data_IF_306762880071
#
_entry.id   IF_306762880071
#
_cell.length_a   1.000
_cell.length_b   1.000
_cell.length_c   1.000
_cell.angle_alpha   90.00
_cell.angle_beta   90.00
_cell.angle_gamma   90.00
#
_symmetry.space_group_name_H-M   'P 1'
#
loop_
_entity.id
_entity.type
_entity.pdbx_description
1 polymer ?
#
# COMPACT_ATOMS: atom_id res chain seq x y z
N UNK A 1 -34.71 26.95 16.52
CA UNK A 1 -33.55 27.18 15.97
C UNK A 1 -32.42 25.77 16.45
N UNK A 2 -32.74 24.91 15.75
CA UNK A 2 -32.24 23.72 15.69
C UNK A 2 -30.91 23.27 15.21
N UNK A 3 -30.34 23.15 15.41
CA UNK A 3 -28.68 22.78 14.95
C UNK A 3 -28.69 21.97 13.83
N UNK A 4 -27.75 22.43 13.01
CA UNK A 4 -27.54 21.18 11.67
C UNK A 4 -26.95 20.10 11.82
N UNK A 5 -26.80 19.32 10.87
CA UNK A 5 -26.41 17.92 11.08
C UNK A 5 -25.02 17.54 10.29
N UNK A 6 -24.10 17.67 10.91
CA UNK A 6 -22.39 17.78 10.57
C UNK A 6 -22.59 16.58 9.60
N UNK A 7 -22.84 17.01 8.09
CA UNK A 7 -22.30 15.87 6.89
C UNK A 7 -20.71 16.20 6.92
N UNK A 8 -20.27 15.18 7.19
CA UNK A 8 -18.89 14.53 7.38
C UNK A 8 -19.21 13.27 6.68
N UNK A 9 -19.67 13.21 5.60
CA UNK A 9 -19.76 11.77 4.85
C UNK A 9 -18.74 11.61 3.82
N UNK A 10 -17.73 10.53 3.41
CA UNK A 10 -17.69 10.07 2.16
C UNK A 10 -16.53 9.87 1.35
N UNK A 11 -15.48 11.24 1.87
CA UNK A 11 -14.70 11.53 1.08
C UNK A 11 -13.34 10.63 0.53
N UNK A 12 -14.16 9.01 0.13
CA UNK A 12 -13.23 8.31 -0.81
C UNK A 12 -14.07 7.52 -2.01
N UNK A 13 -15.59 7.98 -1.93
CA UNK A 13 -16.45 7.69 -3.09
C UNK A 13 -16.34 8.25 -4.41
N UNK A 14 -15.23 9.37 -4.33
CA UNK A 14 -15.79 10.16 -5.36
C UNK A 14 -14.38 10.46 -6.51
N UNK A 15 -13.39 9.30 -6.50
CA UNK A 15 -12.52 9.57 -7.25
C UNK A 15 -13.25 8.41 -9.13
N UNK A 16 -14.55 8.94 -9.17
CA UNK A 16 -14.91 8.36 -10.68
C UNK A 16 -13.61 9.27 -11.39
N UNK A 17 -13.12 8.52 -12.28
CA UNK A 17 -12.56 9.48 -13.70
C UNK A 17 -13.46 8.98 -14.58
N UNK A 18 -14.57 10.22 -14.54
CA UNK A 18 -15.44 10.22 -15.74
C UNK A 18 -14.51 10.35 -16.96
N UNK A 19 -14.28 9.63 -17.75
CA UNK A 19 -14.13 9.58 -19.36
C UNK A 19 -15.21 9.02 -20.63
N UNK A 20 -15.87 9.42 -20.57
CA UNK A 20 -16.39 8.91 -22.18
C UNK A 20 -16.13 8.55 -23.29
N UNK A 21 -16.20 7.69 -24.13
CA UNK A 21 -16.74 7.53 -25.35
C UNK A 21 -15.11 7.05 -26.19
N UNK A 22 -15.44 5.60 -25.92
CA UNK A 22 -16.01 5.10 -27.59
C UNK A 22 -15.76 3.46 -27.69
N UNK A 23 -16.75 3.09 -28.20
CA UNK A 23 -17.36 1.96 -29.40
C UNK A 23 -17.09 0.87 -29.05
N UNK A 24 -17.38 -0.15 -28.75
CA UNK A 24 -18.07 -1.25 -29.05
C UNK A 24 -17.69 -2.34 -30.35
N UNK A 25 -16.47 -3.13 -30.57
CA UNK A 25 -16.81 -4.17 -31.59
C UNK A 25 -15.96 -5.87 -31.43
N UNK A 26 -16.35 -6.66 -31.73
CA UNK A 26 -16.83 -8.20 -31.64
C UNK A 26 -15.81 -8.81 -30.74
N UNK A 27 -16.10 -10.40 -30.08
CA UNK A 27 -15.05 -11.18 -29.52
C UNK A 27 -15.09 -11.96 -30.43
N UNK A 28 -13.75 -12.30 -30.63
CA UNK A 28 -13.74 -13.66 -31.38
C UNK A 28 -12.88 -14.70 -30.89
N UNK A 29 -13.14 -16.08 -30.76
CA UNK A 29 -12.70 -17.23 -29.55
C UNK A 29 -11.13 -17.42 -30.12
N UNK A 30 -10.30 -17.41 -29.04
CA UNK A 30 -8.80 -17.84 -28.64
C UNK A 30 -9.12 -19.13 -27.53
N UNK A 31 -8.65 -20.61 -28.70
CA UNK A 31 -8.81 -21.47 -28.08
C UNK A 31 -8.03 -22.23 -26.50
N UNK A 32 -9.14 -23.53 -26.45
CA UNK A 32 -8.85 -23.51 -25.32
C UNK A 32 -7.49 -24.55 -24.98
N UNK A 33 -6.25 -24.01 -24.52
CA UNK A 33 -5.16 -24.37 -23.94
C UNK A 33 -5.32 -25.54 -22.29
N UNK A 34 -5.83 -26.72 -22.42
CA UNK A 34 -6.04 -27.51 -21.04
C UNK A 34 -4.73 -27.37 -19.98
N UNK A 35 -5.48 -26.80 -18.89
CA UNK A 35 -4.16 -26.46 -17.74
C UNK A 35 -3.99 -28.02 -16.87
N UNK A 36 -2.77 -28.32 -16.76
CA UNK A 36 -2.85 -29.54 -15.63
C UNK A 36 -3.75 -29.52 -14.58
N UNK A 37 -3.99 -30.23 -14.35
CA UNK A 37 -4.84 -30.80 -12.47
C UNK A 37 -4.28 -29.45 -12.00
N UNK A 38 -5.25 -28.63 -10.87
CA UNK A 38 -4.32 -27.78 -10.13
C UNK A 38 -4.13 -28.61 -8.45
N UNK A 39 -3.10 -28.57 -8.23
CA UNK A 39 -2.57 -28.49 -7.18
C UNK A 39 -3.44 -28.09 -5.78
N UNK A 40 -3.63 -29.13 -5.15
CA UNK A 40 -4.31 -28.69 -3.88
C UNK A 40 -3.59 -27.59 -3.49
N UNK A 41 -4.39 -26.53 -3.03
CA UNK A 41 -3.49 -25.31 -2.95
C UNK A 41 -3.43 -25.64 -0.65
N UNK A 42 -2.21 -25.84 -0.11
CA UNK A 42 -1.65 -25.84 1.05
C UNK A 42 -1.47 -24.64 1.36
N UNK A 43 -1.55 -24.92 3.02
CA UNK A 43 -0.95 -23.17 3.58
C UNK A 43 0.57 -23.32 3.54
N UNK A 44 0.89 -22.16 3.03
CA UNK A 44 2.39 -21.95 2.62
C UNK A 44 3.15 -21.50 4.18
N UNK A 45 3.92 -22.92 4.42
CA UNK A 45 5.18 -22.62 5.31
C UNK A 45 5.89 -21.12 5.47
N UNK A 46 5.31 -20.05 6.48
CA UNK A 46 5.86 -18.55 6.29
C UNK A 46 6.71 -18.30 7.36
N UNK A 47 7.41 -17.17 7.13
CA UNK A 47 8.15 -17.23 8.53
C UNK A 47 7.37 -16.55 9.34
N UNK A 48 7.37 -16.78 10.69
CA UNK A 48 6.55 -15.90 11.90
C UNK A 48 6.79 -14.98 12.38
N UNK A 49 6.19 -14.73 12.85
CA UNK A 49 6.16 -13.42 13.37
C UNK A 49 7.18 -12.63 13.78
N UNK A 50 7.66 -11.78 13.65
CA UNK A 50 8.86 -10.76 14.19
C UNK A 50 9.02 -10.78 15.19
N UNK A 51 9.76 -10.61 16.13
CA UNK A 51 9.59 -11.01 17.87
C UNK A 51 10.14 -9.25 18.20
N UNK A 52 10.95 -8.79 16.97
CA UNK A 52 11.94 -7.53 17.07
C UNK A 52 12.28 -6.97 18.82
N UNK A 53 13.06 -8.13 19.31
CA UNK A 53 13.84 -8.21 20.28
C UNK A 53 14.80 -7.58 21.07
N UNK A 54 15.28 -6.69 19.65
CA UNK A 54 16.14 -5.34 19.48
C UNK A 54 15.67 -4.00 20.12
N UNK A 55 14.24 -3.89 19.57
CA UNK A 55 13.75 -3.05 20.45
C UNK A 55 13.29 -3.18 21.72
N UNK A 56 12.61 -4.29 21.94
CA UNK A 56 12.40 -4.26 23.46
C UNK A 56 13.68 -4.15 24.41
N UNK A 57 14.59 -4.88 23.55
CA UNK A 57 16.27 -4.65 24.03
C UNK A 57 16.37 -2.89 24.36
N UNK A 58 16.49 -2.30 23.75
CA UNK A 58 16.18 -1.03 23.72
C UNK A 58 15.67 -0.25 24.88
N UNK A 59 13.86 -0.75 24.63
CA UNK A 59 13.32 0.35 25.51
C UNK A 59 13.60 -0.35 27.17
N UNK A 60 14.28 -1.54 27.77
CA UNK A 60 14.56 -1.92 28.53
C UNK A 60 15.50 -0.73 29.43
N UNK A 61 16.56 -0.16 28.13
CA UNK A 61 17.78 0.33 28.73
C UNK A 61 17.33 1.88 28.52
N UNK A 62 15.69 2.01 28.16
CA UNK A 62 15.24 3.45 28.21
C UNK A 62 15.73 4.26 27.02
N UNK A 63 16.19 3.21 25.79
CA UNK A 63 16.66 4.48 24.83
C UNK A 63 15.37 3.91 23.95
N UNK A 64 15.27 4.98 22.71
CA UNK A 64 14.17 5.08 21.71
C UNK A 64 14.94 4.91 20.04
N UNK A 65 14.54 4.10 19.74
CA UNK A 65 14.46 4.09 18.25
C UNK A 65 14.75 5.61 17.56
N UNK A 66 16.02 5.65 16.59
CA UNK A 66 15.58 7.15 16.08
C UNK A 66 14.62 6.40 14.64
N UNK A 67 13.98 7.34 14.20
CA UNK A 67 13.16 7.42 12.94
C UNK A 67 13.99 8.65 11.81
N UNK A 68 14.41 8.04 10.90
CA UNK A 68 15.01 9.45 9.95
C UNK A 68 13.78 9.63 9.43
N UNK A 69 14.08 11.22 9.37
CA UNK A 69 13.00 11.91 7.82
C UNK A 69 13.66 12.41 6.76
N UNK A 70 13.24 12.60 5.72
CA UNK A 70 13.91 13.09 4.53
C UNK A 70 13.17 14.78 4.95
N UNK A 71 13.78 15.48 3.74
CA UNK A 71 13.63 16.53 3.33
C UNK A 71 11.97 17.33 3.17
N UNK A 72 11.00 15.95 2.85
CA UNK A 72 9.42 15.87 2.82
C UNK A 72 9.06 15.36 4.02
N UNK A 73 9.86 15.50 4.78
CA UNK A 73 9.13 14.93 6.23
C UNK A 73 8.46 13.78 6.22
N UNK A 74 8.37 12.74 5.42
CA UNK A 74 8.56 11.32 4.95
C UNK A 74 9.69 10.65 5.89
N UNK A 75 8.93 8.99 6.52
CA UNK A 75 10.12 8.59 7.65
C UNK A 75 11.01 8.11 6.24
N UNK A 76 12.00 7.68 7.07
CA UNK A 76 13.06 6.62 6.07
C UNK A 76 13.93 5.69 6.74
N UNK A 77 14.79 4.86 6.05
CA UNK A 77 15.45 4.02 6.44
C UNK A 77 15.08 2.67 7.29
N UNK A 78 15.93 1.87 8.37
CA UNK A 78 16.04 0.93 9.64
C UNK A 78 14.73 1.05 10.77
N UNK A 79 15.13 2.15 10.73
CA UNK A 79 14.02 2.61 12.17
C UNK A 79 12.42 3.26 11.24
N UNK A 80 12.13 3.20 10.23
CA UNK A 80 10.72 3.12 9.78
C UNK A 80 10.37 1.67 9.61
N UNK A 81 11.28 0.32 9.14
CA UNK A 81 10.57 -0.82 8.83
C UNK A 81 10.27 -1.52 9.81
N UNK A 82 11.21 -1.26 11.06
CA UNK A 82 10.92 -1.14 12.87
C UNK A 82 9.47 -0.75 12.87
N UNK A 83 9.44 0.68 12.76
CA UNK A 83 8.34 1.17 13.52
C UNK A 83 7.05 0.55 12.74
N UNK A 84 7.12 0.43 11.23
CA UNK A 84 5.84 -0.22 10.79
C UNK A 84 5.43 -1.85 11.18
N UNK A 85 6.39 -2.28 11.34
CA UNK A 85 6.42 -3.64 11.71
C UNK A 85 6.13 -3.53 13.24
N UNK A 86 6.32 -2.82 14.07
CA UNK A 86 5.79 -2.65 15.38
C UNK A 86 4.61 -2.26 15.47
N UNK A 87 3.99 -1.17 15.11
CA UNK A 87 2.58 -0.76 14.39
C UNK A 87 1.94 -2.01 14.35
N UNK A 88 2.22 -2.85 13.05
CA UNK A 88 1.75 -4.02 12.53
C UNK A 88 1.16 -5.07 14.00
N UNK A 89 2.38 -5.03 14.24
CA UNK A 89 2.24 -6.24 15.68
C UNK A 89 1.51 -5.72 16.89
N UNK A 90 1.16 -4.50 17.04
CA UNK A 90 0.38 -3.74 17.79
C UNK A 90 -1.20 -4.13 17.47
N UNK A 91 -1.48 -3.77 16.32
CA UNK A 91 -2.39 -3.34 16.03
C UNK A 91 -3.64 -5.38 15.47
N UNK A 92 -2.43 -6.12 15.40
CA UNK A 92 -2.62 -7.94 15.39
C UNK A 92 -2.85 -7.76 16.78
N UNK A 93 -2.42 -7.65 17.78
CA UNK A 93 -2.42 -7.82 18.86
C UNK A 93 -3.72 -7.19 19.67
N UNK A 94 -3.79 -5.79 19.77
CA UNK A 94 -4.75 -5.23 20.33
C UNK A 94 -6.11 -4.98 19.71
N UNK A 95 -6.34 -4.88 18.81
CA UNK A 95 -7.64 -4.93 17.42
C UNK A 95 -8.10 -5.77 16.77
N UNK A 96 -9.50 -5.96 17.34
CA UNK A 96 -10.45 -7.58 17.15
C UNK A 96 -10.48 -7.51 15.43
N UNK A 97 -10.31 -8.46 15.04
CA UNK A 97 -10.83 -8.64 13.19
C UNK A 97 -12.22 -8.75 13.20
N UNK A 98 -13.09 -8.21 13.96
CA UNK A 98 -14.53 -8.05 13.82
C UNK A 98 -14.76 -6.83 13.22
N UNK A 99 -16.10 -6.72 12.45
CA UNK A 99 -17.25 -5.61 11.95
C UNK A 99 -17.00 -4.42 12.13
N UNK A 100 -15.54 -3.96 12.46
CA UNK A 100 -15.40 -2.38 13.32
C UNK A 100 -15.15 -1.57 12.13
N UNK A 101 -15.32 -0.75 12.13
CA UNK A 101 -15.06 0.56 11.13
C UNK A 101 -13.83 1.14 11.92
N UNK A 102 -12.99 1.53 11.26
CA UNK A 102 -11.60 2.51 11.49
C UNK A 102 -11.88 3.55 12.65
N UNK A 103 -13.27 4.58 12.10
CA UNK A 103 -13.68 5.57 12.99
C UNK A 103 -14.61 4.99 14.18
N UNK A 104 -14.89 3.97 14.58
CA UNK A 104 -15.56 3.17 15.81
C UNK A 104 -14.58 2.46 16.42
N UNK A 105 -13.40 2.15 16.48
CA UNK A 105 -12.31 2.31 16.99
C UNK A 105 -12.10 3.03 17.80
N UNK A 106 -11.97 2.63 19.34
CA UNK A 106 -12.01 3.84 20.86
C UNK A 106 -10.76 4.83 20.58
N UNK A 107 -11.09 6.01 20.73
CA UNK A 107 -9.96 6.91 20.91
C UNK A 107 -8.82 6.68 22.25
N UNK A 108 -9.22 5.88 23.05
CA UNK A 108 -8.33 5.49 24.16
C UNK A 108 -7.53 4.41 23.89
N UNK A 109 -7.79 3.72 22.82
CA UNK A 109 -7.13 2.31 22.32
C UNK A 109 -5.57 3.16 21.05
N UNK A 110 -6.27 4.44 20.29
CA UNK A 110 -5.47 4.92 19.75
C UNK A 110 -4.53 6.07 20.85
N UNK A 111 -4.94 6.35 21.70
CA UNK A 111 -4.17 6.65 22.58
C UNK A 111 -3.07 6.00 23.26
N UNK A 112 -3.49 4.64 23.58
CA UNK A 112 -2.52 3.43 24.15
C UNK A 112 -1.45 3.16 22.66
N UNK A 113 -2.02 2.89 21.94
CA UNK A 113 -0.84 2.43 20.50
C UNK A 113 0.14 3.71 20.24
N UNK A 114 -0.25 5.30 20.22
CA UNK A 114 0.28 6.41 20.24
C UNK A 114 1.29 6.39 21.56
N UNK A 115 1.01 6.14 22.62
CA UNK A 115 1.82 6.31 23.88
C UNK A 115 2.87 5.19 23.59
N UNK A 116 2.59 3.75 23.35
CA UNK A 116 3.27 2.65 23.33
C UNK A 116 4.86 3.10 22.27
N UNK A 117 4.12 3.70 21.24
CA UNK A 117 5.28 4.01 20.02
C UNK A 117 5.49 4.95 20.06
N UNK A 118 5.46 6.31 21.11
CA UNK A 118 6.17 6.98 21.30
C UNK A 118 7.41 6.79 22.45
N UNK A 119 7.12 5.61 23.35
CA UNK A 119 8.09 4.92 24.25
C UNK A 119 9.32 4.74 23.38
N UNK A 120 9.29 3.85 22.66
CA UNK A 120 10.48 3.06 21.75
C UNK A 120 10.72 3.81 20.32
N UNK A 121 10.14 5.00 20.25
CA UNK A 121 10.58 5.69 19.35
C UNK A 121 10.50 7.27 19.16
N UNK A 122 11.73 7.92 18.43
CA UNK A 122 11.94 8.71 18.87
C UNK A 122 11.17 9.75 17.76
N UNK A 123 10.09 9.82 18.17
CA UNK A 123 8.93 10.24 17.35
C UNK A 123 8.38 12.01 17.72
N UNK A 124 8.29 12.78 16.85
CA UNK A 124 7.29 14.40 16.99
C UNK A 124 6.11 14.12 17.14
N UNK A 125 5.63 15.25 17.97
CA UNK A 125 4.18 15.14 18.17
C UNK A 125 3.18 15.00 16.80
N UNK A 126 3.65 15.79 16.16
CA UNK A 126 2.72 15.79 14.93
C UNK A 126 3.01 14.95 13.93
N UNK A 127 3.79 13.66 14.69
CA UNK A 127 3.82 12.51 13.55
C UNK A 127 2.38 11.66 14.86
N UNK A 128 1.89 11.84 15.41
CA UNK A 128 0.70 11.55 16.13
C UNK A 128 -0.25 11.26 14.89
N UNK A 129 -1.37 11.97 13.97
CA UNK A 129 -1.96 11.83 13.14
C UNK A 129 -1.21 10.80 11.77
N UNK A 130 -0.28 11.22 11.29
CA UNK A 130 0.01 10.17 10.48
C UNK A 130 0.33 8.87 11.03
N UNK A 131 0.91 8.36 12.45
CA UNK A 131 0.78 7.39 13.06
C UNK A 131 -0.29 6.61 13.17
N UNK A 132 -1.57 7.09 13.48
CA UNK A 132 -2.96 6.64 13.69
C UNK A 132 -3.11 6.03 12.00
N UNK A 133 -3.29 6.77 10.88
CA UNK A 133 -3.37 6.54 9.88
C UNK A 133 -2.48 5.37 9.21
N UNK A 134 -1.23 5.04 9.14
CA UNK A 134 -0.56 4.29 9.00
C UNK A 134 -0.49 2.80 10.03
N UNK A 135 -1.66 2.87 11.35
CA UNK A 135 -1.98 2.31 12.18
C UNK A 135 -3.01 1.41 11.24
N UNK A 136 -4.20 2.71 10.84
CA UNK A 136 -5.49 1.92 10.05
C UNK A 136 -5.11 1.12 8.30
N UNK A 137 -3.89 1.78 8.15
CA UNK A 137 -4.24 1.30 6.66
C UNK A 137 -3.47 -0.16 6.99
N UNK A 138 -2.73 -0.37 7.95
CA UNK A 138 -1.84 -1.78 7.68
C UNK A 138 -2.64 -3.04 8.44
N UNK A 139 -3.73 -2.14 9.18
CA UNK A 139 -4.68 -3.12 9.96
C UNK A 139 -5.74 -3.14 8.84
N UNK A 140 -6.02 -2.55 7.82
CA UNK A 140 -6.92 -2.78 6.99
C UNK A 140 -6.58 -3.89 6.32
N UNK A 141 -4.59 -4.04 5.65
CA UNK A 141 -4.11 -4.82 4.47
C UNK A 141 -4.07 -6.00 5.25
N UNK A 142 -3.75 -6.13 6.50
CA UNK A 142 -4.10 -7.12 7.37
C UNK A 142 -5.57 -8.32 7.31
N UNK A 143 -6.34 -7.68 7.30
CA UNK A 143 -7.68 -7.92 6.89
C UNK A 143 -8.20 -8.76 5.47
N UNK A 144 -7.45 -7.44 4.63
CA UNK A 144 -7.52 -8.04 3.19
C UNK A 144 -6.72 -9.14 2.75
N UNK A 145 -5.78 -9.38 3.55
CA UNK A 145 -4.85 -10.56 3.06
C UNK A 145 -5.41 -11.97 3.78
N UNK A 146 -6.19 -11.93 4.83
CA UNK A 146 -6.66 -12.77 5.48
C UNK A 146 -8.00 -13.28 4.25
N UNK A 147 -8.83 -12.13 4.31
CA UNK A 147 -9.66 -11.67 3.06
C UNK A 147 -9.36 -12.52 2.07
N UNK A 148 -8.16 -12.44 1.02
CA UNK A 148 -7.26 -13.25 -0.07
C UNK A 148 -7.60 -14.94 0.22
N UNK A 149 -6.82 -15.01 1.33
CA UNK A 149 -6.77 -16.41 1.95
C UNK A 149 -8.03 -16.72 2.10
N UNK A 150 -9.06 -16.84 2.58
CA UNK A 150 -10.60 -17.08 2.28
C UNK A 150 -11.26 -17.52 1.40
N UNK A 151 -10.76 -16.61 0.67
CA UNK A 151 -11.43 -16.46 -0.94
C UNK A 151 -10.35 -17.79 -1.68
N UNK A 152 -9.04 -17.98 -1.62
CA UNK A 152 -8.42 -18.98 -1.95
C UNK A 152 -8.71 -20.73 -1.83
N UNK A 153 -9.07 -20.80 -0.81
CA UNK A 153 -9.38 -21.77 0.17
C UNK A 153 -10.74 -22.16 0.24
N UNK A 154 -11.88 -21.09 -0.31
CA UNK A 154 -13.49 -21.64 -0.15
C UNK A 154 -14.18 -22.56 -0.94
N UNK A 155 -13.43 -22.31 -1.95
CA UNK A 155 -13.63 -23.69 -2.69
C UNK A 155 -12.93 -24.89 -2.87
N UNK A 156 -11.66 -24.89 -2.85
CA UNK A 156 -10.26 -25.54 -2.65
C UNK A 156 -10.05 -26.49 -1.68
N UNK A 157 -10.50 -25.74 -0.08
CA UNK A 157 -10.22 -26.72 0.77
C UNK A 157 -10.80 -26.05 2.28
N UNK A 158 -12.19 -26.61 2.19
CA UNK A 158 -12.86 -25.48 3.06
C UNK A 158 -12.32 -25.76 4.50
N UNK A 159 -12.17 -27.59 4.68
CA UNK A 159 -11.36 -27.64 5.91
C UNK A 159 -10.23 -26.67 6.93
N UNK A 160 -9.14 -26.22 6.02
CA UNK A 160 -8.54 -25.07 6.15
C UNK A 160 -9.27 -23.85 6.61
N UNK A 161 -10.20 -23.11 6.50
CA UNK A 161 -10.69 -22.13 7.17
C UNK A 161 -11.75 -22.07 8.66
N UNK A 162 -11.67 -23.39 9.30
CA UNK A 162 -11.74 -23.81 10.40
C UNK A 162 -11.19 -22.82 11.52
N UNK A 163 -10.13 -23.05 11.12
CA UNK A 163 -9.20 -22.30 12.26
C UNK A 163 -7.99 -21.42 11.28
N UNK A 164 -7.60 -20.44 12.73
CA UNK A 164 -7.33 -19.49 12.11
C UNK A 164 -5.53 -19.78 11.27
N UNK A 165 -5.00 -19.09 10.14
CA UNK A 165 -4.12 -19.40 9.79
C UNK A 165 -2.54 -19.72 11.35
N UNK A 166 -2.09 -20.44 10.72
CA UNK A 166 -0.86 -21.05 11.69
C UNK A 166 0.07 -19.76 11.96
N UNK A 167 0.31 -18.93 11.90
CA UNK A 167 1.02 -17.37 12.11
C UNK A 167 0.04 -16.33 13.16
N UNK A 168 -1.07 -16.93 12.60
CA UNK A 168 -2.47 -15.67 13.85
C UNK A 168 -2.96 -16.78 15.01
N UNK A 169 -2.77 -18.23 14.85
CA UNK A 169 -3.36 -18.86 15.88
C UNK A 169 -3.36 -18.37 17.75
N UNK A 170 -2.34 -18.22 17.67
CA UNK A 170 -1.83 -17.44 18.80
C UNK A 170 -2.61 -16.20 19.60
N UNK A 171 -3.14 -15.61 18.64
CA UNK A 171 -3.32 -14.31 18.53
C UNK A 171 -5.54 -13.84 17.82
N UNK A 172 -5.78 -14.72 17.19
CA UNK A 172 -6.85 -14.77 17.39
C UNK A 172 -7.97 -15.73 17.32
N UNK A 173 -8.88 -15.05 18.33
CA UNK A 173 -9.61 -16.59 19.15
C UNK A 173 -10.58 -17.13 17.34
N UNK A 174 -10.46 -18.41 17.79
CA UNK A 174 -11.53 -19.28 16.87
C UNK A 174 -12.98 -19.16 16.98
N UNK A 175 -13.37 -18.10 17.81
CA UNK A 175 -14.98 -17.46 18.08
C UNK A 175 -15.01 -16.40 16.60
N UNK A 176 -14.07 -15.28 16.77
CA UNK A 176 -13.58 -14.41 16.38
C UNK A 176 -13.49 -14.65 14.49
N UNK A 177 -12.26 -15.58 14.58
CA UNK A 177 -12.14 -16.51 13.14
C UNK A 177 -13.30 -16.88 12.49
N UNK A 178 -14.42 -17.27 12.95
CA UNK A 178 -15.73 -17.67 12.16
C UNK A 178 -16.38 -16.69 11.82
N UNK A 179 -16.25 -15.74 12.97
CA UNK A 179 -17.43 -14.79 12.39
C UNK A 179 -16.67 -13.78 11.39
N UNK A 180 -15.46 -13.83 11.51
CA UNK A 180 -14.79 -13.25 10.24
C UNK A 180 -14.75 -13.64 8.85
N UNK A 181 -14.56 -14.84 9.24
CA UNK A 181 -14.95 -15.89 7.77
C UNK A 181 -16.66 -15.74 7.23
N UNK A 182 -17.81 -15.47 8.19
CA UNK A 182 -18.81 -15.85 7.67
C UNK A 182 -19.20 -14.08 6.88
N UNK A 183 -18.57 -12.82 7.57
CA UNK A 183 -18.60 -11.71 7.20
C UNK A 183 -17.78 -11.29 5.76
N UNK A 184 -16.39 -12.26 5.83
CA UNK A 184 -16.52 -12.05 4.46
C UNK A 184 -17.12 -13.10 3.50
N UNK A 185 -17.47 -14.27 3.43
CA UNK A 185 -18.07 -14.70 2.34
C UNK A 185 -19.91 -14.03 2.14
N UNK A 186 -19.75 -13.17 2.97
CA UNK A 186 -21.38 -12.53 2.61
C UNK A 186 -21.92 -11.90 1.53
N UNK A 187 -23.01 -11.90 1.16
CA UNK A 187 -23.25 -11.35 -0.58
C UNK A 187 -22.65 -9.90 -0.61
N UNK A 188 -22.91 -9.09 0.42
CA UNK A 188 -22.58 -7.87 0.88
C UNK A 188 -21.18 -7.77 0.36
N UNK A 189 -20.21 -8.35 1.25
CA UNK A 189 -18.61 -8.51 0.83
C UNK A 189 -17.96 -8.68 -0.31
N UNK A 190 -19.04 -9.98 -1.76
CA UNK A 190 -18.83 -10.57 -2.39
C UNK A 190 -18.95 -9.51 -3.59
N UNK A 191 -19.77 -8.13 -3.27
CA UNK A 191 -20.14 -7.71 -4.10
C UNK A 191 -19.31 -6.20 -4.15
N UNK A 192 -18.68 -5.38 -3.03
CA UNK A 192 -17.06 -5.13 -2.43
C UNK A 192 -16.21 -5.04 -3.11
N UNK A 193 -15.71 -6.81 -3.27
CA UNK A 193 -15.04 -7.02 -3.63
C UNK A 193 -14.33 -7.40 -5.45
N UNK A 194 -15.65 -7.86 -5.99
CA UNK A 194 -15.86 -7.52 -7.13
C UNK A 194 -15.99 -5.99 -8.08
N UNK A 195 -16.84 -5.17 -7.16
CA UNK A 195 -16.39 -3.78 -7.85
C UNK A 195 -14.86 -3.26 -7.86
N UNK A 196 -14.16 -3.75 -6.47
CA UNK A 196 -12.93 -3.15 -6.54
C UNK A 196 -11.85 -3.99 -7.51
N UNK A 197 -12.18 -5.41 -7.86
CA UNK A 197 -11.38 -6.49 -9.38
C UNK A 197 -11.80 -5.49 -10.40
N UNK A 198 -12.68 -5.06 -10.75
CA UNK A 198 -13.48 -4.43 -11.60
C UNK A 198 -12.43 -3.43 -12.55
N UNK A 199 -12.74 -2.43 -10.79
CA UNK A 199 -11.73 -1.04 -10.76
C UNK A 199 -9.91 -1.37 -10.97
N UNK A 200 -9.61 -2.07 -10.39
CA UNK A 200 -8.24 -2.85 -10.61
C UNK A 200 -8.14 -3.53 -12.22
N UNK A 201 -8.75 -3.82 -12.97
CA UNK A 201 -9.13 -4.25 -14.25
C UNK A 201 -9.29 -3.19 -15.07
N UNK A 202 -9.46 -1.70 -14.81
CA UNK A 202 -9.27 -0.83 -15.57
C UNK A 202 -7.54 0.06 -15.52
N UNK A 203 -7.37 -0.47 -14.35
CA UNK A 203 -5.69 0.13 -14.55
C UNK A 203 -4.24 -0.59 -15.45
N UNK A 204 -5.23 -0.18 -16.79
CA UNK A 204 -3.84 -0.25 -17.61
C UNK A 204 -2.25 -0.25 -17.51
N UNK A 205 -2.05 0.79 -17.01
CA UNK A 205 -0.22 0.67 -16.59
C UNK A 205 0.07 0.47 -15.21
N UNK A 206 -0.11 -1.26 -14.73
CA UNK A 206 0.16 -1.50 -13.51
C UNK A 206 1.51 -1.38 -12.93
N UNK A 207 2.14 -0.39 -12.52
CA UNK A 207 3.19 -0.10 -11.27
C UNK A 207 3.84 -1.48 -10.90
N UNK A 208 4.60 -2.09 -11.06
CA UNK A 208 5.68 -3.16 -10.17
C UNK A 208 6.62 -2.99 -9.34
N UNK A 209 6.34 -2.25 -8.41
CA UNK A 209 7.55 -2.08 -7.49
C UNK A 209 8.13 -3.14 -7.03
N UNK A 210 9.19 -3.98 -7.81
CA UNK A 210 9.62 -4.99 -7.14
C UNK A 210 10.33 -5.28 -6.11
N UNK A 211 10.45 -4.34 -5.37
CA UNK A 211 10.58 -4.61 -3.83
C UNK A 211 11.19 -3.07 -3.42
N UNK A 212 10.45 -1.72 -3.40
CA UNK A 212 10.64 -1.02 -3.14
C UNK A 212 9.58 0.12 -3.04
N UNK A 213 9.59 1.48 -2.21
CA UNK A 213 8.81 2.27 -2.11
C UNK A 213 9.27 3.68 -3.25
N UNK A 214 8.70 4.10 -3.64
CA UNK A 214 9.43 5.54 -5.12
C UNK A 214 10.27 5.88 -4.11
N UNK A 215 10.50 5.92 -3.26
CA UNK A 215 11.56 6.75 -2.31
C UNK A 215 13.18 6.02 -2.46
N UNK A 216 12.92 4.14 -2.52
CA UNK A 216 13.90 3.62 -2.52
C UNK A 216 14.65 3.72 -3.90
N UNK A 217 13.42 4.08 -4.88
CA UNK A 217 14.32 4.15 -6.44
C UNK A 217 14.72 5.68 -6.40
N UNK A 218 14.71 6.74 -5.54
CA UNK A 218 14.77 7.96 -5.39
C UNK A 218 16.33 7.80 -4.49
N UNK A 219 16.35 7.04 -4.05
CA UNK A 219 17.94 7.02 -3.13
C UNK A 219 19.33 6.25 -4.30
N UNK A 220 18.53 5.32 -4.84
CA UNK A 220 19.11 4.84 -5.72
C UNK A 220 19.41 5.99 -7.11
N UNK A 221 18.78 6.74 -7.46
CA UNK A 221 19.11 7.88 -8.21
C UNK A 221 20.18 8.52 -7.54
N UNK A 222 19.57 9.25 -6.23
CA UNK A 222 20.83 10.33 -5.44
C UNK A 222 22.17 9.68 -5.19
N UNK A 223 22.62 8.29 -5.02
CA UNK A 223 23.34 7.41 -4.87
C UNK A 223 24.43 7.55 -6.68
N UNK A 224 23.35 7.13 -7.68
CA UNK A 224 23.66 7.32 -8.94
C UNK A 224 24.32 8.96 -9.45
N UNK A 225 23.49 9.75 -8.65
CA UNK A 225 24.16 11.07 -9.44
C UNK A 225 24.97 11.82 -8.23
N UNK A 226 25.12 11.10 -7.28
CA UNK A 226 26.26 11.86 -6.34
C UNK A 226 25.52 13.19 -5.67
N UNK A 227 24.69 13.35 -5.69
CA UNK A 227 24.34 14.62 -4.80
C UNK A 227 22.84 14.61 -4.60
N UNK A 228 22.48 14.84 -3.26
CA UNK A 228 20.75 15.09 -2.89
C UNK A 228 19.82 15.40 -3.92
N UNK A 229 18.50 14.67 -4.48
CA UNK A 229 17.27 14.98 -5.04
C UNK A 229 16.81 16.34 -4.93
N UNK A 230 16.52 17.55 -5.32
CA UNK A 230 15.85 18.90 -4.75
C UNK A 230 14.68 18.89 -5.38
N UNK A 231 14.80 18.50 -7.11
CA UNK A 231 13.58 18.62 -7.83
C UNK A 231 13.86 17.20 -8.69
N UNK A 232 12.72 16.06 -8.31
CA UNK A 232 13.06 14.96 -9.76
C UNK A 232 11.61 15.46 -9.91
N UNK A 233 11.47 14.74 -11.22
CA UNK A 233 10.24 14.72 -11.98
C UNK A 233 9.56 13.66 -11.33
N UNK A 234 8.46 13.00 -11.19
CA UNK A 234 7.55 11.88 -10.50
C UNK A 234 7.58 10.89 -11.47
N UNK A 235 7.49 11.30 -13.02
CA UNK A 235 7.94 10.59 -14.02
C UNK A 235 9.34 9.63 -13.80
N UNK A 236 10.14 10.30 -13.71
CA UNK A 236 11.61 9.80 -13.79
C UNK A 236 11.78 8.33 -12.71
N UNK A 237 11.21 8.79 -11.52
CA UNK A 237 11.25 7.77 -10.33
C UNK A 237 10.45 6.47 -11.22
N UNK A 238 9.01 6.91 -11.74
CA UNK A 238 7.99 5.65 -12.54
C UNK A 238 8.52 4.90 -13.50
N UNK A 239 9.22 5.79 -14.17
CA UNK A 239 10.36 5.30 -15.46
C UNK A 239 10.73 3.97 -14.58
N UNK A 240 12.15 4.47 -13.77
CA UNK A 240 12.77 3.21 -13.22
C UNK A 240 11.62 2.08 -11.91
N UNK A 241 10.64 2.31 -11.79
CA UNK A 241 9.96 1.32 -11.03
C UNK A 241 9.28 0.28 -12.58
N UNK A 242 8.29 1.06 -13.51
CA UNK A 242 8.38 0.28 -14.18
C UNK A 242 9.17 -1.09 -15.11
N UNK A 243 10.26 -0.81 -14.89
CA UNK A 243 11.18 -1.86 -15.30
C UNK A 243 11.40 -3.56 -14.86
N UNK A 244 10.75 -4.11 -15.13
CA UNK A 244 10.99 -5.90 -14.85
C UNK A 244 12.16 -5.79 -15.06
N UNK A 245 12.83 -7.01 -14.47
CA UNK A 245 13.97 -7.61 -14.54
C UNK A 245 13.61 -9.14 -15.54
N UNK A 246 12.94 -8.92 -16.53
CA UNK A 246 13.10 -9.65 -18.14
C UNK A 246 11.84 -9.84 -18.52
N UNK A 247 12.05 -9.37 -19.99
CA UNK A 247 11.50 -9.93 -21.48
C UNK A 247 10.09 -9.60 -21.74
N UNK A 248 9.34 -9.12 -20.89
CA UNK A 248 7.85 -8.65 -21.22
C UNK A 248 7.75 -7.04 -21.00
N UNK A 249 7.95 -6.63 -22.31
CA UNK A 249 7.86 -4.98 -22.60
C UNK A 249 6.12 -5.52 -22.81
N UNK A 250 5.56 -4.63 -22.03
CA UNK A 250 3.77 -4.59 -22.30
C UNK A 250 4.04 -3.21 -23.48
N UNK A 251 3.76 -3.07 -24.47
CA UNK A 251 3.39 -2.67 -25.30
C UNK A 251 2.98 -0.99 -24.89
N UNK A 252 1.98 -0.88 -24.18
CA UNK A 252 1.63 0.35 -23.54
C UNK A 252 2.11 1.04 -22.79
N UNK A 253 3.22 0.22 -22.03
CA UNK A 253 4.73 1.15 -21.23
C UNK A 253 5.57 1.50 -22.58
N UNK A 254 5.93 0.56 -23.26
CA UNK A 254 6.52 1.60 -24.03
C UNK A 254 6.03 2.86 -25.23
N UNK A 255 4.86 2.62 -25.14
CA UNK A 255 4.09 3.99 -25.94
C UNK A 255 4.17 5.16 -25.07
N UNK A 256 3.90 4.70 -23.54
CA UNK A 256 3.83 5.74 -22.63
C UNK A 256 5.74 6.57 -22.31
N UNK A 257 6.41 5.62 -22.45
CA UNK A 257 7.81 5.64 -22.44
C UNK A 257 8.03 6.94 -23.57
N UNK A 258 7.70 6.61 -24.29
CA UNK A 258 8.32 7.41 -25.67
C UNK A 258 7.07 8.54 -25.35
N UNK A 259 5.91 8.86 -24.78
CA UNK A 259 5.36 10.36 -25.09
C UNK A 259 6.08 10.77 -23.88
N UNK A 260 6.82 10.36 -22.58
CA UNK A 260 7.45 11.29 -21.50
C UNK A 260 8.82 11.65 -22.45
N UNK A 261 9.35 11.08 -22.63
CA UNK A 261 10.49 11.53 -23.63
C UNK A 261 10.24 12.63 -24.45
N UNK A 262 9.13 12.43 -25.00
CA UNK A 262 8.69 13.65 -26.42
C UNK A 262 8.31 14.76 -25.38
N UNK A 263 7.61 14.97 -24.22
CA UNK A 263 7.20 15.59 -23.30
C UNK A 263 8.14 16.29 -22.60
N UNK A 264 10.09 15.62 -22.46
CA UNK A 264 10.97 16.04 -21.47
C UNK A 264 11.64 16.68 -22.89
N UNK A 265 12.15 16.45 -24.01
CA UNK A 265 12.55 16.97 -25.26
C UNK A 265 11.53 18.58 -25.53
N UNK A 266 10.05 18.57 -25.28
CA UNK A 266 10.11 19.61 -25.34
C UNK A 266 9.64 21.04 -23.98
N UNK A 267 10.03 20.35 -22.77
CA UNK A 267 10.34 20.81 -21.92
C UNK A 267 12.20 21.68 -22.12
N UNK A 268 12.95 20.43 -22.01
CA UNK A 268 14.22 20.98 -22.35
C UNK A 268 14.22 22.60 -24.11
N UNK A 269 13.36 22.30 -24.78
CA UNK A 269 13.42 22.98 -25.86
C UNK A 269 13.00 24.69 -25.48
N UNK A 270 12.01 24.78 -24.42
CA UNK A 270 11.08 25.43 -24.03
C UNK A 270 12.11 26.60 -22.81
N UNK A 271 13.18 25.70 -22.26
CA UNK A 271 14.13 26.14 -21.32
C UNK A 271 14.90 26.56 -21.97
N UNK A 272 15.54 26.36 -22.91
CA UNK A 272 16.32 27.05 -23.70
C UNK A 272 16.13 28.08 -24.96
N UNK A 273 14.91 28.18 -25.07
CA UNK A 273 14.26 29.24 -25.77
C UNK A 273 13.93 30.33 -24.52
N UNK A 274 14.25 30.14 -23.23
CA UNK A 274 14.08 30.94 -21.90
C UNK A 274 15.04 31.90 -21.62
N UNK A 275 16.28 31.16 -21.74
CA UNK A 275 17.78 31.34 -21.34
C UNK A 275 18.00 31.99 -22.52
N UNK A 276 17.82 32.50 -24.01
CA UNK A 276 18.17 32.37 -24.65
C UNK A 276 17.07 33.86 -24.71
N UNK A 277 16.12 34.20 -24.29
CA UNK A 277 15.30 35.17 -24.04
C UNK A 277 16.00 36.12 -23.25
N UNK A 278 16.27 35.56 -21.93
CA UNK A 278 16.99 36.10 -21.02
C UNK A 278 18.02 36.67 -21.18
N UNK A 279 18.96 36.03 -21.93
CA UNK A 279 20.55 36.50 -22.49
C UNK A 279 20.19 37.41 -23.29
N UNK A 280 19.01 37.75 -24.03
CA UNK A 280 18.70 38.88 -25.35
C UNK A 280 18.37 40.01 -24.00
N UNK A 281 17.78 40.03 -23.18
CA UNK A 281 17.30 40.93 -22.29
C UNK A 281 18.32 41.41 -21.13
N UNK A 282 19.07 40.72 -20.95
CA UNK A 282 20.72 41.77 -20.29
C UNK A 282 21.58 41.80 -21.17
N UNK A 283 21.46 42.06 -22.54
CA UNK A 283 22.26 42.56 -22.94
C UNK A 283 21.57 44.00 -23.44
#
# INVERSE_FOLDING_TARGET
MEPAPDEDYDYWDHFVYDHDDAQSMPEEPSGELEKPPPATPKQKNTRGRSKQIDITKMKRKGKKMKVEYNNFGQCWGKGVTAYVTRLGAWMQLNIPLRDISWPKVDEELKNILWNEIKTEFDLPEEARRKTILKARDIWRDWKNTLAKDIYEFKDAVPHLLEKPPRLYEDIIDEKEWKEFVASSLSPNWAAKRKKAQENRAKNVYLHSSERGDMRMVEEQIEKELGHQLNDIYRFEVWKRLGRKKKDEANEKWSDMERRLCEVEEHNRQMQEQIDELLRLFRS
#
